data_IF_435977534305
#
_entry.id   IF_435977534305
#
_cell.length_a   1.000
_cell.length_b   1.000
_cell.length_c   1.000
_cell.angle_alpha   90.00
_cell.angle_beta   90.00
_cell.angle_gamma   90.00
#
_symmetry.space_group_name_H-M   'P 1'
#
loop_
_entity.id
_entity.type
_entity.pdbx_description
1 polymer ?
#
# COMPACT_ATOMS: atom_id res chain seq x y z
N UNK A 1 -6.49 28.17 0.81
CA UNK A 1 -5.78 27.10 -0.11
C UNK A 1 -6.25 25.96 -0.73
N UNK A 2 -6.83 25.05 -1.45
CA UNK A 2 -7.75 24.02 -1.94
C UNK A 2 -6.76 22.73 -1.65
N UNK A 3 -5.45 22.74 -2.12
CA UNK A 3 -4.51 22.07 -2.05
C UNK A 3 -3.15 22.40 -2.77
N UNK A 4 -1.80 21.54 -3.19
CA UNK A 4 -0.91 21.57 -3.83
C UNK A 4 -0.55 21.26 -4.43
N UNK A 5 0.10 21.48 -5.97
CA UNK A 5 0.34 20.92 -7.09
C UNK A 5 1.95 20.37 -7.05
N UNK A 6 2.12 19.16 -6.92
CA UNK A 6 3.39 18.28 -7.01
C UNK A 6 4.03 17.90 -7.70
N UNK A 7 3.47 17.79 -9.20
CA UNK A 7 4.13 17.82 -10.80
C UNK A 7 3.55 18.35 -11.68
N UNK A 8 3.75 18.46 -12.86
CA UNK A 8 3.38 19.49 -13.72
C UNK A 8 4.22 18.45 -15.29
N UNK A 9 3.65 18.67 -16.08
CA UNK A 9 4.61 18.04 -17.68
C UNK A 9 3.28 18.71 -18.38
N UNK A 10 4.14 19.40 -19.82
CA UNK A 10 3.21 19.84 -20.70
C UNK A 10 3.23 18.26 -21.18
N UNK A 11 2.04 18.23 -22.38
CA UNK A 11 2.03 17.19 -23.17
C UNK A 11 1.81 17.31 -24.68
N UNK A 12 2.84 17.93 -25.14
CA UNK A 12 2.42 18.67 -26.58
C UNK A 12 1.55 17.18 -27.67
N UNK A 13 1.67 16.14 -26.91
CA UNK A 13 1.26 14.94 -28.13
C UNK A 13 -0.20 14.35 -28.34
N UNK A 14 -0.94 15.21 -27.12
CA UNK A 14 -2.30 15.29 -26.71
C UNK A 14 -2.52 16.56 -27.17
N UNK A 15 -2.36 17.24 -27.43
CA UNK A 15 -2.68 18.67 -27.93
C UNK A 15 -1.92 19.89 -26.69
N UNK A 16 -2.30 20.84 -26.65
CA UNK A 16 -1.94 21.81 -25.99
C UNK A 16 -2.50 21.67 -24.44
N UNK A 17 -2.38 20.32 -24.49
CA UNK A 17 -2.79 19.56 -22.41
C UNK A 17 -1.81 20.41 -21.77
N UNK A 18 -2.23 20.79 -20.68
CA UNK A 18 -1.05 20.77 -19.19
C UNK A 18 -1.57 19.48 -18.39
N UNK A 19 -0.61 18.61 -17.65
CA UNK A 19 -1.16 18.40 -16.85
C UNK A 19 -0.44 18.30 -15.58
N UNK A 20 -0.99 18.14 -14.80
CA UNK A 20 0.20 18.29 -12.98
C UNK A 20 -1.44 17.64 -12.53
N UNK A 21 0.07 17.01 -11.02
CA UNK A 21 -0.45 15.73 -10.21
C UNK A 21 -0.74 16.87 -9.25
N UNK A 22 -1.58 16.87 -7.80
CA UNK A 22 -1.74 17.78 -6.98
C UNK A 22 -2.72 16.83 -5.71
N UNK A 23 -2.32 17.23 -4.39
CA UNK A 23 -2.59 17.07 -3.50
C UNK A 23 -4.25 18.02 -3.34
N UNK A 24 -5.50 17.48 -2.83
CA UNK A 24 -6.36 18.67 -3.08
C UNK A 24 -6.89 17.87 -1.67
N UNK A 25 -7.87 19.03 -1.10
CA UNK A 25 -8.65 18.71 0.47
C UNK A 25 -9.77 17.80 -0.16
N UNK A 26 -9.97 16.32 0.40
CA UNK A 26 -11.21 15.68 0.45
C UNK A 26 -12.28 16.30 1.64
N UNK A 27 -11.97 16.93 2.27
CA UNK A 27 -13.16 16.88 3.44
C UNK A 27 -12.92 18.67 4.10
N UNK A 28 -14.16 19.18 4.41
CA UNK A 28 -14.50 20.69 4.72
C UNK A 28 -15.41 20.55 6.01
N UNK A 29 -14.86 20.89 7.17
CA UNK A 29 -15.82 20.94 8.19
C UNK A 29 -16.31 19.51 8.61
N UNK A 30 -14.86 18.58 8.62
CA UNK A 30 -15.30 17.15 8.71
C UNK A 30 -16.63 16.34 7.78
N UNK A 31 -16.56 17.11 7.08
CA UNK A 31 -17.73 16.13 5.54
C UNK A 31 -16.81 16.06 4.34
N UNK A 32 -16.95 14.96 3.96
CA UNK A 32 -16.20 14.34 2.70
C UNK A 32 -16.51 15.73 1.41
N UNK A 33 -15.64 15.48 0.93
CA UNK A 33 -16.24 16.92 -0.31
C UNK A 33 -15.90 16.02 -1.90
N UNK A 34 -16.81 15.49 -2.37
CA UNK A 34 -16.75 15.30 -4.10
C UNK A 34 -15.39 16.21 -4.78
N UNK A 35 -14.14 15.81 -5.09
CA UNK A 35 -13.37 17.05 -5.92
C UNK A 35 -13.50 16.73 -7.39
N UNK A 36 -13.85 15.16 -8.11
CA UNK A 36 -13.88 15.03 -9.06
C UNK A 36 -14.66 15.84 -10.16
N UNK A 37 -14.24 16.12 -11.10
CA UNK A 37 -14.73 16.97 -12.35
C UNK A 37 -15.04 18.44 -11.61
N UNK A 38 -14.37 18.52 -10.58
CA UNK A 38 -14.26 19.92 -10.35
C UNK A 38 -13.39 21.13 -10.48
N UNK A 39 -14.19 22.44 -11.29
CA UNK A 39 -13.19 23.28 -11.69
C UNK A 39 -12.11 24.22 -10.73
N UNK A 40 -10.57 24.00 -10.76
CA UNK A 40 -9.87 24.81 -10.01
C UNK A 40 -9.09 25.55 -10.60
N UNK A 41 -8.64 26.38 -10.14
CA UNK A 41 -7.88 27.82 -10.35
C UNK A 41 -6.12 27.73 -9.82
N UNK A 42 -5.29 27.36 -10.39
CA UNK A 42 -4.07 27.41 -9.87
C UNK A 42 -3.20 29.28 -9.44
N UNK A 43 -2.61 29.31 -9.24
CA UNK A 43 -1.76 30.68 -8.39
C UNK A 43 -1.40 31.55 -9.64
N UNK A 44 -1.31 30.93 -10.19
CA UNK A 44 -1.30 31.57 -12.20
C UNK A 44 -2.54 31.98 -12.70
N UNK A 45 -3.24 31.56 -12.40
CA UNK A 45 -4.81 32.16 -13.01
C UNK A 45 -4.64 31.10 -13.97
N UNK A 46 -4.08 30.11 -14.17
CA UNK A 46 -4.46 28.45 -15.29
C UNK A 46 -5.92 27.87 -14.42
N UNK A 47 -6.77 27.66 -15.43
CA UNK A 47 -7.72 26.99 -14.99
C UNK A 47 -7.52 25.38 -15.30
N UNK A 48 -7.91 24.84 -14.28
CA UNK A 48 -8.34 23.15 -15.14
C UNK A 48 -9.50 22.66 -14.11
N UNK A 49 -9.19 21.15 -14.25
CA UNK A 49 -10.80 20.50 -14.31
C UNK A 49 -9.79 19.27 -13.28
N UNK A 50 -10.17 18.90 -12.16
CA UNK A 50 -9.65 17.77 -11.08
C UNK A 50 -10.52 16.56 -11.93
N UNK A 51 -9.27 15.85 -12.63
CA UNK A 51 -9.97 14.06 -12.94
C UNK A 51 -8.91 13.29 -12.17
N UNK A 52 -9.63 12.41 -12.10
CA UNK A 52 -8.83 11.12 -11.25
C UNK A 52 -7.97 10.43 -12.43
N UNK A 53 -6.88 10.67 -11.81
CA UNK A 53 -5.54 10.36 -12.59
C UNK A 53 -6.13 8.47 -12.80
N UNK A 54 -6.42 7.85 -13.73
CA UNK A 54 -6.48 6.69 -14.48
C UNK A 54 -5.26 5.94 -14.01
N UNK A 55 -4.82 5.34 -12.85
CA UNK A 55 -3.71 4.58 -12.48
C UNK A 55 -3.49 3.47 -14.20
N UNK A 56 -2.86 4.18 -14.95
CA UNK A 56 -2.17 2.65 -15.91
C UNK A 56 -1.76 1.53 -15.18
N UNK A 57 -2.53 1.02 -14.67
CA UNK A 57 -2.69 -0.36 -14.44
C UNK A 57 -1.24 -0.90 -15.60
N UNK A 58 -0.40 -1.01 -15.45
CA UNK A 58 0.48 -1.71 -16.51
C UNK A 58 -0.37 -2.78 -16.61
N UNK A 59 -0.94 -3.17 -18.26
CA UNK A 59 -1.32 -3.81 -18.49
C UNK A 59 -0.13 -5.29 -18.54
N UNK A 60 0.07 -6.10 -17.74
CA UNK A 60 0.44 -6.97 -17.94
C UNK A 60 -0.79 -7.78 -18.18
N UNK A 61 -1.31 -7.73 -19.69
CA UNK A 61 -1.88 -8.75 -20.48
C UNK A 61 -1.07 -9.96 -19.99
N UNK A 62 -2.05 -11.36 -19.91
CA UNK A 62 -1.40 -12.40 -19.57
C UNK A 62 -0.31 -13.05 -20.72
N UNK A 63 -0.25 -12.59 -21.70
CA UNK A 63 0.24 -12.62 -23.19
C UNK A 63 1.56 -11.64 -22.97
N UNK A 64 2.15 -11.00 -21.99
CA UNK A 64 3.53 -10.93 -21.50
C UNK A 64 4.39 -11.73 -20.60
N UNK A 65 4.35 -13.28 -21.24
CA UNK A 65 4.64 -14.33 -20.92
C UNK A 65 6.19 -14.25 -20.78
N UNK A 66 7.04 -14.34 -19.76
CA UNK A 66 8.45 -14.06 -19.38
C UNK A 66 8.24 -15.47 -20.34
N UNK A 67 9.43 -15.24 -21.06
CA UNK A 67 10.44 -16.17 -21.54
C UNK A 67 11.22 -16.88 -20.12
N UNK A 68 10.60 -17.98 -19.54
CA UNK A 68 11.24 -19.09 -18.70
C UNK A 68 11.20 -19.61 -19.43
N UNK A 69 12.62 -20.18 -20.00
CA UNK A 69 13.42 -21.26 -20.35
C UNK A 69 12.89 -22.63 -19.65
N UNK A 70 12.75 -23.27 -19.79
CA UNK A 70 11.80 -25.02 -19.90
C UNK A 70 12.47 -25.16 -18.31
N UNK A 71 11.41 -25.57 -17.65
CA UNK A 71 12.00 -26.55 -16.55
C UNK A 71 10.51 -27.13 -16.40
N UNK A 72 10.38 -28.33 -15.89
CA UNK A 72 8.96 -29.13 -16.25
C UNK A 72 8.21 -29.20 -14.67
N UNK A 73 6.82 -28.72 -15.30
CA UNK A 73 5.75 -28.63 -14.22
C UNK A 73 5.41 -29.89 -13.59
N UNK A 74 5.43 -30.58 -12.97
CA UNK A 74 5.24 -32.03 -12.44
C UNK A 74 5.90 -32.23 -10.50
N UNK A 75 6.54 -31.17 -10.00
CA UNK A 75 6.70 -31.69 -8.48
C UNK A 75 6.43 -30.68 -7.43
N UNK A 76 5.72 -30.04 -7.71
CA UNK A 76 5.40 -28.24 -7.43
C UNK A 76 4.42 -28.50 -6.26
N UNK A 77 3.41 -29.52 -6.15
CA UNK A 77 2.29 -29.75 -5.50
C UNK A 77 2.76 -30.62 -4.01
N UNK A 78 3.59 -31.09 -3.58
CA UNK A 78 4.46 -31.66 -2.70
C UNK A 78 5.21 -30.92 -1.89
N UNK A 79 5.95 -29.88 -2.51
CA UNK A 79 6.91 -29.03 -1.53
C UNK A 79 5.77 -28.30 -0.95
N UNK A 80 4.71 -27.58 -1.34
CA UNK A 80 3.38 -26.47 -0.23
C UNK A 80 3.22 -27.37 1.07
N UNK A 81 3.11 -28.73 0.62
CA UNK A 81 2.29 -28.66 2.09
C UNK A 81 3.47 -29.45 3.10
N UNK A 82 5.00 -29.69 2.77
CA UNK A 82 6.00 -29.86 3.76
C UNK A 82 6.30 -27.89 4.16
N UNK A 83 6.15 -27.05 3.25
CA UNK A 83 6.58 -26.12 4.12
C UNK A 83 5.58 -25.45 5.05
N UNK A 84 3.89 -25.66 5.15
CA UNK A 84 2.76 -25.23 5.70
C UNK A 84 3.36 -26.04 7.15
N UNK A 85 4.06 -27.43 7.48
CA UNK A 85 4.16 -28.18 8.68
C UNK A 85 5.16 -27.53 9.19
N UNK A 86 6.39 -27.05 8.58
CA UNK A 86 7.68 -26.48 9.27
C UNK A 86 7.45 -24.85 9.53
N UNK A 87 6.11 -24.45 9.08
CA UNK A 87 5.80 -22.89 9.57
C UNK A 87 5.22 -22.90 10.93
N UNK A 88 3.88 -24.15 10.67
CA UNK A 88 3.44 -24.17 12.09
C UNK A 88 3.79 -24.38 13.50
N UNK A 89 5.16 -25.51 13.00
CA UNK A 89 5.97 -25.76 14.33
C UNK A 89 6.94 -24.54 14.97
N UNK A 90 7.21 -23.84 14.08
CA UNK A 90 7.70 -22.16 14.51
C UNK A 90 7.07 -21.51 14.96
N UNK A 91 6.05 -21.45 14.40
CA UNK A 91 4.61 -20.56 15.49
C UNK A 91 4.47 -20.80 16.75
N UNK A 92 4.51 -22.43 16.85
CA UNK A 92 4.09 -22.81 17.96
C UNK A 92 5.01 -22.89 19.07
N UNK A 93 6.66 -22.51 18.91
CA UNK A 93 7.80 -22.46 19.95
C UNK A 93 7.84 -20.89 19.32
N UNK A 94 7.66 -20.34 18.48
CA UNK A 94 7.49 -18.99 19.21
C UNK A 94 6.29 -18.37 19.97
N UNK A 95 5.35 -18.82 20.14
CA UNK A 95 4.52 -18.68 21.20
C UNK A 95 4.40 -18.78 22.62
N UNK A 96 4.71 -20.17 22.77
CA UNK A 96 5.35 -21.17 23.77
C UNK A 96 6.37 -20.29 24.70
N UNK A 97 8.01 -19.32 23.50
CA UNK A 97 8.42 -18.39 24.23
C UNK A 97 8.03 -17.13 24.95
N UNK A 98 7.19 -16.61 23.80
CA UNK A 98 6.36 -15.27 24.19
C UNK A 98 5.53 -16.02 25.34
N UNK A 99 5.16 -16.53 25.68
CA UNK A 99 4.32 -17.11 26.80
C UNK A 99 5.14 -17.22 28.13
N UNK A 100 6.57 -17.45 28.04
CA UNK A 100 7.29 -18.16 29.19
C UNK A 100 7.79 -16.41 29.62
N UNK A 101 8.08 -15.94 28.58
CA UNK A 101 8.16 -14.22 29.00
C UNK A 101 7.36 -13.96 29.43
N UNK A 102 6.17 -13.26 29.18
CA UNK A 102 4.93 -12.62 29.74
C UNK A 102 4.78 -13.37 31.08
N UNK A 103 5.11 -14.63 31.62
CA UNK A 103 4.97 -15.50 32.78
C UNK A 103 6.56 -14.94 33.62
N UNK A 104 6.83 -14.76 33.04
CA UNK A 104 8.66 -14.42 34.23
C UNK A 104 8.17 -12.90 34.07
N UNK A 105 7.78 -12.49 33.12
CA UNK A 105 7.56 -10.41 33.72
C UNK A 105 6.36 -10.31 34.45
N UNK A 106 5.57 -11.03 34.53
CA UNK A 106 4.44 -11.07 35.40
C UNK A 106 4.79 -11.46 36.71
N UNK A 107 5.48 -12.56 37.04
CA UNK A 107 6.25 -12.99 38.18
C UNK A 107 6.49 -11.75 38.77
N UNK A 108 7.66 -11.27 37.91
CA UNK A 108 8.68 -10.43 38.26
C UNK A 108 7.64 -9.04 38.90
N UNK A 109 7.26 -8.29 38.31
CA UNK A 109 5.95 -7.92 38.85
C UNK A 109 5.33 -7.93 39.84
N UNK A 110 4.96 -9.37 40.35
CA UNK A 110 4.72 -9.49 41.62
C UNK A 110 5.56 -9.18 42.69
N UNK A 111 6.56 -9.87 42.71
CA UNK A 111 7.73 -9.71 43.66
C UNK A 111 7.99 -8.00 43.70
N UNK A 112 8.00 -7.28 42.63
CA UNK A 112 8.32 -5.64 42.96
C UNK A 112 7.26 -5.09 43.80
N UNK A 113 6.00 -5.35 43.50
CA UNK A 113 5.09 -4.98 44.33
C UNK A 113 4.76 -5.37 45.61
N UNK A 114 5.10 -6.66 45.74
CA UNK A 114 5.34 -7.01 47.33
C UNK A 114 6.87 -6.46 48.06
N UNK A 115 7.75 -6.06 47.72
CA UNK A 115 8.79 -5.12 48.10
C UNK A 115 8.42 -3.85 48.60
N UNK A 116 7.11 -3.00 48.25
CA UNK A 116 7.06 -1.78 48.45
C UNK A 116 6.19 -1.96 49.68
#
# INVERSE_FOLDING_TARGET
RAGVVTSYTPTPSLGTGHFALAYVRCRKGGQPVRVEATQVTAENGAKGIVTQVAFPTRDFSADAKPQKKDAPEETEAADQAERKAAEAERKAKKLAEMQARLDAYMAAQKEAEAQE
#
